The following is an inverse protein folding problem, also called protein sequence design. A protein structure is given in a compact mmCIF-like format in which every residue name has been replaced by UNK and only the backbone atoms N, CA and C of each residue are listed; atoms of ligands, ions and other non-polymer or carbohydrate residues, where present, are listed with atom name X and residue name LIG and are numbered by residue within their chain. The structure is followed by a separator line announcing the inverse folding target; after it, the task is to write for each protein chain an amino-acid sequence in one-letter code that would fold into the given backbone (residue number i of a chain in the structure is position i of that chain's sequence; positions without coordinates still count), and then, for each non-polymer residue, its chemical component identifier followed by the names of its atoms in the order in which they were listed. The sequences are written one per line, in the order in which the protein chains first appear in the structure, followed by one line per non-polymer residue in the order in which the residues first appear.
data_IF_828361944037
#
_entry.id   IF_828361944037
#
_cell.length_a   1.000
_cell.length_b   1.000
_cell.length_c   1.000
_cell.angle_alpha   90.00
_cell.angle_beta   90.00
_cell.angle_gamma   90.00
#
_symmetry.space_group_name_H-M   'P 1'
#
loop_
_entity.id
_entity.type
_entity.pdbx_description
1 polymer ?
#
# COMPACT_ATOMS: atom_id res chain seq x y z
N UNK A 1 9.19 10.45 17.91
CA UNK A 1 8.52 10.76 17.73
C UNK A 1 7.58 10.57 16.36
N UNK A 2 6.43 9.85 16.56
CA UNK A 2 5.63 9.18 15.26
C UNK A 2 5.48 10.12 14.21
N UNK A 3 6.42 9.89 12.53
CA UNK A 3 5.72 10.97 11.69
C UNK A 3 4.23 11.00 11.69
N UNK A 4 3.41 12.57 10.85
CA UNK A 4 2.21 13.10 10.91
C UNK A 4 1.98 13.61 11.80
N UNK A 5 0.37 13.60 12.01
CA UNK A 5 -0.53 13.92 12.60
C UNK A 5 -1.59 12.60 13.04
N UNK A 6 -2.09 13.07 14.18
CA UNK A 6 -3.30 12.51 14.64
C UNK A 6 -4.79 12.76 14.03
N UNK A 7 -5.19 11.79 13.43
CA UNK A 7 -6.62 12.32 13.00
C UNK A 7 -7.79 11.56 13.53
N UNK A 8 -7.43 10.32 14.41
CA UNK A 8 -8.56 9.65 15.16
C UNK A 8 -8.08 9.09 16.44
N UNK A 9 -8.35 8.81 17.35
CA UNK A 9 -7.62 8.07 18.59
C UNK A 9 -6.96 7.15 18.26
N UNK A 10 -5.51 7.36 18.64
CA UNK A 10 -4.94 6.10 18.18
C UNK A 10 -4.77 5.75 16.62
N UNK A 11 -4.83 6.65 15.83
CA UNK A 11 -4.37 6.59 14.22
C UNK A 11 -3.55 8.48 14.04
N UNK A 12 -2.66 7.60 13.38
CA UNK A 12 -1.83 8.61 12.66
C UNK A 12 -1.91 8.97 11.37
N UNK A 13 -1.88 10.16 10.76
CA UNK A 13 -1.52 9.96 9.04
C UNK A 13 -0.44 10.97 8.64
N UNK A 14 0.53 10.29 7.80
CA UNK A 14 1.47 10.94 7.33
C UNK A 14 1.16 11.40 6.03
N UNK A 15 1.26 12.27 5.85
CA UNK A 15 1.06 13.04 4.42
C UNK A 15 2.03 13.83 3.63
N UNK A 16 2.56 13.39 2.39
CA UNK A 16 3.70 13.61 1.41
C UNK A 16 3.44 14.63 0.30
N UNK A 17 4.06 15.46 -0.41
CA UNK A 17 3.41 16.07 -1.51
C UNK A 17 4.42 15.94 -2.10
N UNK A 18 5.00 15.89 -2.66
CA UNK A 18 6.24 16.50 -3.90
C UNK A 18 6.09 16.78 -5.17
N UNK A 19 6.77 17.48 -5.78
CA UNK A 19 6.63 18.28 -7.42
C UNK A 19 7.92 16.93 -7.85
N UNK A 20 7.07 16.09 -8.33
CA UNK A 20 7.79 14.91 -9.28
C UNK A 20 7.62 15.51 -10.68
N UNK A 21 7.90 14.47 -11.71
CA UNK A 21 8.31 14.88 -13.40
C UNK A 21 6.95 14.32 -13.40
N UNK A 22 6.56 15.88 -14.72
CA UNK A 22 4.78 15.71 -14.93
C UNK A 22 4.56 14.70 -15.28
N UNK A 23 2.87 14.24 -14.62
CA UNK A 23 2.48 13.05 -15.04
C UNK A 23 1.81 12.54 -16.41
N UNK A 24 1.77 11.98 -17.02
CA UNK A 24 1.61 11.75 -18.64
C UNK A 24 0.26 12.17 -18.68
N UNK A 25 -0.46 12.76 -19.33
CA UNK A 25 -1.42 12.67 -19.44
C UNK A 25 -2.48 11.00 -19.35
N UNK A 26 -1.61 10.15 -19.87
CA UNK A 26 -2.36 8.65 -19.42
C UNK A 26 -1.78 7.81 -19.25
N UNK A 27 -1.64 6.78 -18.80
CA UNK A 27 -0.94 5.53 -18.86
C UNK A 27 -1.38 4.72 -19.48
N UNK A 28 -0.65 4.20 -20.15
CA UNK A 28 -0.67 2.82 -21.20
C UNK A 28 -0.77 1.43 -20.45
N UNK A 29 -1.71 0.61 -19.80
CA UNK A 29 -1.63 -0.01 -18.73
C UNK A 29 -1.63 -1.70 -19.42
N UNK A 30 -1.35 -1.52 -20.91
CA UNK A 30 -1.29 -2.80 -22.07
C UNK A 30 -0.37 -3.99 -21.38
N UNK A 31 0.83 -3.50 -20.73
CA UNK A 31 1.53 -5.04 -19.58
C UNK A 31 1.15 -5.50 -19.12
N UNK A 32 -0.36 -4.71 -18.55
CA UNK A 32 -0.90 -5.61 -17.74
C UNK A 32 -2.37 -6.22 -18.43
N UNK A 33 -2.15 -6.22 -19.40
CA UNK A 33 -3.47 -6.90 -20.15
C UNK A 33 -4.64 -5.62 -20.07
N UNK A 34 -4.68 -4.48 -20.05
CA UNK A 34 -5.35 -3.59 -19.67
C UNK A 34 -5.61 -2.45 -21.24
N UNK A 35 -6.16 -2.86 -22.07
CA UNK A 35 -6.30 -2.17 -23.51
C UNK A 35 -6.61 -0.61 -23.36
N UNK A 36 -7.60 -0.27 -21.96
CA UNK A 36 -7.75 1.27 -21.81
C UNK A 36 -6.58 2.04 -21.22
N UNK A 37 -6.56 3.06 -21.67
CA UNK A 37 -5.80 4.56 -21.02
C UNK A 37 -6.30 4.73 -19.87
N UNK A 38 -5.45 4.82 -18.88
CA UNK A 38 -5.88 5.19 -17.52
C UNK A 38 -5.13 6.64 -17.29
N UNK A 39 -6.35 7.48 -17.06
CA UNK A 39 -5.57 8.92 -16.45
C UNK A 39 -5.13 8.55 -14.85
N UNK A 40 -4.02 9.71 -14.55
CA UNK A 40 -3.47 9.22 -13.40
C UNK A 40 -4.09 9.55 -12.04
N UNK A 41 -5.19 10.22 -12.28
CA UNK A 41 -5.93 10.82 -11.09
C UNK A 41 -6.60 9.51 -10.80
N UNK A 42 -7.13 8.48 -11.42
CA UNK A 42 -7.47 7.54 -11.68
C UNK A 42 -7.03 6.13 -10.56
N UNK A 43 -5.70 6.55 -10.58
CA UNK A 43 -4.63 5.59 -10.28
C UNK A 43 -4.27 5.59 -8.09
N UNK A 44 -4.87 4.52 -7.74
CA UNK A 44 -4.49 4.52 -6.29
C UNK A 44 -4.06 3.39 -5.87
N UNK A 45 -1.95 3.25 -6.29
CA UNK A 45 -1.19 2.69 -5.23
C UNK A 45 -1.47 2.53 -4.23
N UNK A 46 -0.84 1.10 -3.90
CA UNK A 46 -1.40 0.82 -2.22
C UNK A 46 -0.21 -0.22 -1.77
N UNK A 47 -0.14 -0.52 -0.39
CA UNK A 47 0.70 -1.37 0.20
C UNK A 47 0.41 -1.43 1.53
N UNK A 48 0.59 -2.60 2.31
CA UNK A 48 0.27 -2.40 3.80
C UNK A 48 1.25 -3.74 4.27
N UNK A 49 1.55 -2.87 5.81
CA UNK A 49 1.94 -3.80 6.93
C UNK A 49 1.81 -4.19 7.67
N UNK A 50 1.35 -5.43 7.90
CA UNK A 50 0.68 -6.51 8.44
C UNK A 50 1.37 -7.58 9.94
N UNK A 51 0.74 -7.95 10.79
CA UNK A 51 1.19 -8.33 12.09
C UNK A 51 1.66 -9.77 11.86
N UNK A 52 1.80 -10.14 10.39
CA UNK A 52 1.82 -11.68 10.07
C UNK A 52 1.69 -12.22 8.40
N UNK A 53 2.34 -12.99 8.03
CA UNK A 53 1.71 -13.10 6.90
C UNK A 53 1.39 -14.44 6.63
N UNK A 54 0.84 -15.10 7.33
CA UNK A 54 -0.32 -15.84 7.53
C UNK A 54 -1.59 -16.00 6.85
N UNK A 55 -2.03 -14.88 6.92
CA UNK A 55 -3.55 -14.39 6.68
C UNK A 55 -4.02 -14.80 7.40
N UNK A 56 -5.90 -15.05 7.39
CA UNK A 56 -7.14 -15.58 7.77
C UNK A 56 -7.27 -13.87 8.70
N UNK A 57 -8.14 -14.14 10.02
CA UNK A 57 -8.55 -13.03 10.55
C UNK A 57 -7.93 -13.03 12.02
N UNK A 58 -6.75 -13.72 12.11
CA UNK A 58 -5.41 -13.13 12.92
C UNK A 58 -4.41 -11.84 12.69
N UNK A 59 -4.54 -12.01 11.17
CA UNK A 59 -3.44 -11.28 10.54
C UNK A 59 -4.27 -9.62 10.31
N UNK A 60 -3.51 -8.45 10.89
CA UNK A 60 -4.34 -7.43 10.48
C UNK A 60 -3.13 -6.17 9.79
N UNK A 61 -3.84 -5.28 9.43
CA UNK A 61 -3.15 -4.47 8.41
C UNK A 61 -2.70 -3.33 9.97
N UNK A 62 -1.51 -2.91 10.12
CA UNK A 62 -1.03 -1.68 10.82
C UNK A 62 -0.93 -0.69 9.99
N UNK A 63 -0.43 -0.63 9.04
CA UNK A 63 0.13 0.69 8.34
C UNK A 63 -0.85 0.17 7.11
N UNK A 64 -1.10 1.39 6.17
CA UNK A 64 -1.50 1.41 4.78
C UNK A 64 -0.83 2.55 4.28
N UNK A 65 0.00 2.05 3.45
CA UNK A 65 0.43 2.98 2.43
C UNK A 65 -0.26 2.92 1.33
N UNK A 66 -0.35 4.69 0.86
CA UNK A 66 -1.13 5.13 -0.77
C UNK A 66 -0.39 5.97 -0.92
N UNK A 67 -0.61 5.82 -2.59
CA UNK A 67 0.56 6.77 -3.35
C UNK A 67 -0.66 6.94 -4.57
N UNK A 68 -1.16 8.07 -4.59
CA UNK A 68 -1.82 9.13 -5.85
C UNK A 68 -1.62 10.43 -6.60
N UNK A 69 -2.33 10.42 -7.61
CA UNK A 69 -1.82 11.66 -7.88
C UNK A 69 -3.46 12.75 -7.77
N UNK A 70 -3.10 13.49 -7.22
CA UNK A 70 -3.93 14.74 -7.07
C UNK A 70 -3.75 16.27 -7.32
N UNK A 71 -4.26 16.94 -8.28
CA UNK A 71 -4.67 18.43 -8.46
C UNK A 71 -2.82 18.74 -9.40
N UNK A 72 -2.61 17.37 -9.98
CA UNK A 72 -1.09 17.31 -11.01
C UNK A 72 -0.08 17.00 -9.85
N UNK A 73 -0.55 16.82 -8.74
CA UNK A 73 0.61 16.54 -7.72
C UNK A 73 0.98 15.01 -7.21
N UNK A 74 1.91 14.25 -7.24
CA UNK A 74 1.88 13.01 -6.68
C UNK A 74 1.97 13.46 -4.91
N UNK A 75 1.02 12.33 -4.51
CA UNK A 75 1.08 12.92 -2.89
C UNK A 75 1.05 11.23 -2.33
N UNK A 76 1.88 11.33 -1.13
CA UNK A 76 2.15 9.87 -0.56
C UNK A 76 1.38 10.13 0.68
N UNK A 77 0.60 8.87 1.13
CA UNK A 77 0.05 9.33 2.34
C UNK A 77 0.26 7.57 2.97
N UNK A 78 0.15 7.76 4.46
CA UNK A 78 0.85 6.61 5.00
C UNK A 78 -0.36 6.66 6.46
N UNK A 79 -1.08 5.71 6.90
CA UNK A 79 -1.92 5.27 7.78
C UNK A 79 -1.75 4.46 8.74
N UNK A 80 -1.30 4.97 9.99
CA UNK A 80 -0.82 3.97 10.60
C UNK A 80 -1.47 3.88 12.40
N UNK A 81 -1.93 2.61 12.76
CA UNK A 81 -2.45 2.26 13.97
C UNK A 81 -1.73 2.34 15.27
N UNK A 82 -1.62 3.40 16.10
CA UNK A 82 -1.13 3.34 17.55
C UNK A 82 -1.87 2.52 18.77
N UNK A 83 -2.95 2.09 18.45
CA UNK A 83 -3.82 0.88 19.14
C UNK A 83 -4.90 -0.07 18.10
N UNK A 84 -4.71 -1.02 19.09
CA UNK A 84 -5.57 -2.07 18.01
C UNK A 84 -7.15 -1.75 17.51
N UNK A 85 -7.55 -0.71 18.65
CA UNK A 85 -9.30 -0.09 18.24
C UNK A 85 -8.99 1.04 17.03
N UNK A 86 -7.65 1.01 17.02
CA UNK A 86 -8.01 2.40 15.89
C UNK A 86 -8.04 1.57 14.34
N UNK A 87 -8.09 0.57 14.48
CA UNK A 87 -8.42 -0.18 12.72
C UNK A 87 -9.34 0.01 11.99
N UNK A 88 -10.69 0.30 12.89
CA UNK A 88 -11.89 0.89 11.69
C UNK A 88 -11.82 2.17 11.30
N UNK A 89 -11.18 2.74 12.48
CA UNK A 89 -10.68 4.50 11.92
C UNK A 89 -9.75 4.29 10.56
N UNK A 90 -9.20 3.53 10.56
CA UNK A 90 -8.07 3.34 9.68
C UNK A 90 -8.75 2.56 8.30
N UNK A 91 -9.29 2.16 8.44
CA UNK A 91 -10.56 1.22 6.73
C UNK A 91 -11.01 2.00 6.50
N UNK A 92 -12.18 3.31 7.83
CA UNK A 92 -12.86 4.23 7.28
C UNK A 92 -12.02 5.41 6.02
N UNK A 93 -11.06 5.64 6.98
CA UNK A 93 -10.19 6.35 6.21
C UNK A 93 -9.82 6.15 5.14
N UNK A 94 -8.96 4.77 4.69
CA UNK A 94 -8.65 4.29 3.09
C UNK A 94 -10.01 4.61 2.99
N UNK A 95 -11.05 4.22 2.83
CA UNK A 95 -12.18 3.86 1.77
C UNK A 95 -12.38 4.86 1.42
N UNK A 96 -12.42 6.14 2.37
CA UNK A 96 -12.95 7.64 1.30
C UNK A 96 -11.76 8.34 0.75
N UNK A 97 -10.68 7.53 0.22
CA UNK A 97 -9.76 8.03 -0.62
C UNK A 97 -10.14 7.11 -2.04
N UNK A 98 -10.87 6.16 -2.23
CA UNK A 98 -11.36 5.19 -3.25
C UNK A 98 -12.43 5.66 -4.06
N UNK A 99 -12.60 5.78 -4.95
CA UNK A 99 -13.87 6.40 -5.84
C UNK A 99 -14.61 4.65 -6.81
N UNK A 100 -15.48 4.55 -7.15
CA UNK A 100 -15.98 3.63 -7.39
C UNK A 100 -15.08 3.39 -9.30
N UNK A 101 -14.60 4.55 -9.81
CA UNK A 101 -13.40 4.87 -10.99
C UNK A 101 -12.24 4.21 -10.87
N UNK A 102 -11.45 4.41 -9.24
CA UNK A 102 -10.78 3.89 -9.53
C UNK A 102 -9.82 2.94 -9.80
N UNK A 103 -8.98 3.07 -10.02
CA UNK A 103 -7.79 1.50 -10.15
C UNK A 103 -6.88 1.15 -9.73
N UNK A 104 -7.17 0.38 -8.39
CA UNK A 104 -6.05 -0.05 -7.65
C UNK A 104 -4.52 -0.69 -8.42
N UNK A 105 -3.61 -0.47 -7.96
CA UNK A 105 -2.23 -0.63 -8.54
C UNK A 105 -1.71 -1.41 -7.37
N UNK A 106 -0.64 -2.42 -7.21
CA UNK A 106 0.14 -3.12 -6.28
C UNK A 106 1.09 -3.93 -6.11
N UNK A 107 1.67 -4.27 -6.10
CA UNK A 107 2.47 -5.11 -6.13
C UNK A 107 2.52 -6.50 -5.18
N UNK A 108 2.33 -7.68 -5.67
CA UNK A 108 1.62 -8.60 -5.19
C UNK A 108 0.55 -8.78 -4.07
N UNK A 109 -0.18 -7.51 -4.37
CA UNK A 109 -1.02 -6.75 -3.51
C UNK A 109 -2.85 -7.76 -3.83
N UNK A 110 -2.76 -8.13 -4.87
CA UNK A 110 -4.14 -9.11 -5.10
C UNK A 110 -4.09 -10.86 -4.73
N UNK A 111 -2.50 -11.09 -3.90
CA UNK A 111 -2.88 -12.07 -3.39
C UNK A 111 -2.64 -12.16 -1.80
N UNK A 112 -2.08 -10.53 -0.99
CA UNK A 112 -1.66 -10.57 -0.19
C UNK A 112 -2.59 -9.69 0.51
N UNK A 113 -2.46 -8.39 0.38
CA UNK A 113 -3.20 -7.25 0.60
C UNK A 113 -4.82 -7.03 0.63
N UNK A 114 -4.98 -7.27 -0.84
CA UNK A 114 -6.42 -7.22 -1.27
C UNK A 114 -7.42 -8.19 -0.27
N UNK A 115 -7.11 -9.23 -0.23
CA UNK A 115 -7.92 -10.33 0.60
C UNK A 115 -7.65 -10.10 2.20
N UNK A 116 -6.60 -9.52 2.48
CA UNK A 116 -6.65 -9.19 4.18
C UNK A 116 -7.77 -8.11 4.28
N UNK A 117 -7.53 -7.17 3.58
CA UNK A 117 -8.30 -6.19 3.45
C UNK A 117 -9.87 -6.40 3.61
N UNK A 118 -10.33 -7.18 2.20
CA UNK A 118 -11.20 -7.58 2.41
C UNK A 118 -11.96 -8.20 3.70
N UNK A 119 -10.83 -8.66 4.00
CA UNK A 119 -11.35 -9.99 5.68
C UNK A 119 -11.43 -8.96 6.52
N UNK A 120 -10.60 -7.96 6.60
CA UNK A 120 -10.49 -7.13 7.87
C UNK A 120 -11.91 -5.99 7.95
N UNK A 121 -12.06 -5.63 6.65
CA UNK A 121 -13.27 -4.41 6.32
C UNK A 121 -14.68 -5.57 6.44
N UNK A 122 -15.03 -6.88 6.56
CA UNK A 122 -16.01 -7.68 7.18
C UNK A 122 -16.02 -8.13 8.51
N UNK A 123 -14.88 -8.17 9.07
CA UNK A 123 -14.63 -8.32 10.58
C UNK A 123 -15.14 -7.02 11.22
N UNK A 124 -14.91 -5.97 10.70
CA UNK A 124 -15.37 -4.77 10.87
C UNK A 124 -16.75 -4.43 10.85
N UNK A 125 -17.81 -5.36 9.74
CA UNK A 125 -19.07 -4.95 9.47
C UNK A 125 -19.14 -4.07 8.44
N UNK A 126 -18.24 -3.18 7.16
CA UNK A 126 -18.43 -2.73 6.69
C UNK A 126 -17.89 -3.17 5.18
N UNK A 127 -18.72 -2.56 4.67
CA UNK A 127 -18.35 -2.70 2.90
C UNK A 127 -16.91 -2.56 2.61
N UNK A 128 -16.50 -3.39 1.92
CA UNK A 128 -15.01 -3.21 1.10
C UNK A 128 -15.26 -2.72 -0.15
N UNK A 129 -14.38 -1.59 -0.08
CA UNK A 129 -14.74 -0.71 -1.28
C UNK A 129 -13.82 -1.36 -2.31
N UNK A 130 -12.69 -2.12 -2.05
CA UNK A 130 -11.99 -2.91 -3.04
C UNK A 130 -12.89 -3.65 -4.10
N UNK A 131 -14.06 -4.18 -4.09
CA UNK A 131 -14.67 -4.68 -4.51
C UNK A 131 -15.24 -4.03 -5.64
N UNK A 132 -14.78 -5.11 -7.16
CA UNK A 132 -15.38 -4.03 -8.09
C UNK A 132 -14.50 -3.75 -8.74
N UNK A 133 -13.37 -2.63 -8.13
CA UNK A 133 -12.51 -1.84 -8.74
C UNK A 133 -11.66 -2.93 -9.53
N UNK A 134 -11.38 -2.51 -11.00
CA UNK A 134 -10.15 -2.86 -11.72
C UNK A 134 -8.58 -2.16 -10.65
N UNK A 135 -7.77 -3.56 -10.45
CA UNK A 135 -6.75 -3.75 -9.97
C UNK A 135 -5.71 -4.02 -10.75
N UNK A 136 -4.76 -3.46 -11.00
CA UNK A 136 -3.23 -3.53 -11.54
C UNK A 136 -2.33 -4.65 -10.43
N UNK A 137 -1.85 -6.08 -10.50
CA UNK A 137 -0.51 -6.00 -9.65
C UNK A 137 0.91 -6.43 -10.47
N UNK A 138 1.51 -5.23 -9.93
CA UNK A 138 2.62 -5.13 -11.14
C UNK A 138 3.90 -6.45 -10.82
N UNK A 139 3.58 -7.68 -10.00
CA UNK A 139 4.21 -9.01 -9.94
C UNK A 139 3.79 -9.36 -11.24
N UNK A 140 2.57 -9.74 -11.73
CA UNK A 140 2.33 -10.43 -12.70
C UNK A 140 3.22 -9.74 -14.12
N UNK A 141 3.05 -8.98 -14.49
CA UNK A 141 3.69 -8.30 -15.56
C UNK A 141 5.32 -8.91 -15.40
N UNK A 142 5.97 -8.42 -14.32
CA UNK A 142 7.13 -8.22 -14.14
C UNK A 142 7.87 -9.96 -14.32
N UNK A 143 6.59 -11.26 -13.44
CA UNK A 143 6.79 -12.39 -13.70
C UNK A 143 7.00 -13.00 -15.27
N UNK A 144 6.05 -12.40 -15.87
CA UNK A 144 5.98 -12.76 -17.54
C UNK A 144 6.97 -12.16 -18.45
N UNK A 145 8.29 -11.10 -18.09
CA UNK A 145 9.20 -10.40 -18.38
C UNK A 145 10.42 -11.22 -18.14
N UNK A 146 10.31 -11.18 -16.87
CA UNK A 146 11.95 -11.52 -16.14
C UNK A 146 11.95 -13.02 -15.59
N UNK A 147 11.28 -13.46 -15.18
CA UNK A 147 11.00 -14.77 -14.46
C UNK A 147 12.21 -16.00 -15.24
N UNK A 148 12.99 -16.39 -14.68
CA UNK A 148 14.28 -17.06 -14.92
C UNK A 148 15.07 -16.13 -15.73
N UNK A 149 15.45 -14.80 -15.69
CA UNK A 149 16.20 -13.52 -15.92
C UNK A 149 17.05 -13.35 -15.08
N UNK A 150 15.98 -12.81 -13.98
CA UNK A 150 16.69 -12.42 -12.69
C UNK A 150 16.71 -13.37 -11.82
N UNK A 151 17.33 -13.15 -10.37
CA UNK A 151 17.36 -14.28 -9.41
C UNK A 151 16.01 -14.60 -9.14
N UNK A 152 15.48 -13.53 -9.23
CA UNK A 152 13.95 -13.38 -7.83
C UNK A 152 12.83 -12.21 -9.04
N UNK A 153 11.47 -12.48 -8.98
CA UNK A 153 10.89 -11.03 -9.29
C UNK A 153 10.35 -10.41 -7.65
N UNK A 154 11.57 -9.99 -6.52
CA UNK A 154 10.84 -9.37 -5.56
C UNK A 154 10.61 -8.21 -5.92
N UNK A 155 10.14 -7.09 -5.00
CA UNK A 155 10.02 -5.99 -5.79
C UNK A 155 11.80 -4.94 -5.31
N UNK A 156 12.05 -5.58 -4.45
CA UNK A 156 13.75 -4.92 -4.45
C UNK A 156 14.56 -5.25 -5.30
N UNK A 157 14.39 -6.60 -5.80
CA UNK A 157 14.95 -7.01 -7.48
C UNK A 157 14.90 -6.19 -8.55
N UNK A 158 13.34 -5.61 -8.83
CA UNK A 158 12.91 -4.60 -9.53
C UNK A 158 13.33 -3.43 -8.93
N UNK A 159 13.66 -3.01 -8.54
CA UNK A 159 13.91 -1.49 -7.84
C UNK A 159 15.32 -1.16 -8.22
N UNK A 160 16.12 -2.54 -8.13
CA UNK A 160 17.54 -2.47 -8.30
C UNK A 160 17.95 -2.64 -9.87
N UNK A 161 17.27 -3.87 -10.59
CA UNK A 161 17.33 -4.20 -12.15
C UNK A 161 16.87 -3.28 -12.76
N UNK A 162 15.65 -2.42 -12.96
CA UNK A 162 14.67 -1.88 -13.75
C UNK A 162 14.62 0.12 -13.29
N UNK A 163 14.81 0.07 -12.01
CA UNK A 163 14.83 1.18 -11.96
C UNK A 163 16.07 2.04 -11.25
N UNK A 164 17.31 1.23 -11.00
CA UNK A 164 18.60 1.37 -10.53
C UNK A 164 18.49 2.05 -9.18
N UNK A 165 16.93 1.49 -8.39
CA UNK A 165 17.26 2.34 -6.92
C UNK A 165 17.79 1.51 -5.71
N UNK A 166 18.64 1.26 -4.89
CA UNK A 166 18.90 0.42 -3.82
C UNK A 166 18.48 1.65 -2.74
N UNK A 167 17.42 1.04 -2.15
CA UNK A 167 16.65 1.57 -0.23
C UNK A 167 18.13 1.08 0.53
N UNK A 168 18.38 2.34 1.13
CA UNK A 168 19.50 2.43 2.36
C UNK A 168 18.94 2.91 3.32
N UNK A 169 19.25 1.68 4.40
CA UNK A 169 18.57 2.08 6.00
C UNK A 169 16.60 1.80 5.87
N UNK A 170 16.41 0.99 5.43
CA UNK A 170 15.27 0.59 5.28
C UNK A 170 14.92 -0.78 6.03
N UNK A 171 14.05 -0.33 6.75
CA UNK A 171 13.79 -1.75 8.16
C UNK A 171 12.61 -2.77 6.84
N UNK A 172 13.37 -3.98 7.10
CA UNK A 172 13.24 -5.05 6.33
C UNK A 172 11.72 -5.32 6.68
N UNK A 173 10.96 -5.71 6.07
CA UNK A 173 9.57 -5.71 5.56
C UNK A 173 9.16 -6.96 7.17
N UNK A 174 10.16 -8.44 6.74
CA UNK A 174 9.98 -9.11 8.14
C UNK A 174 10.19 -8.66 9.29
N UNK A 175 10.79 -7.75 9.77
CA UNK A 175 11.01 -7.18 10.86
C UNK A 175 9.76 -5.71 11.07
N UNK A 176 8.81 -5.65 10.41
CA UNK A 176 7.87 -4.40 10.96
C UNK A 176 7.18 -4.18 11.80
N UNK A 177 6.40 -5.97 11.43
CA UNK A 177 5.72 -6.76 12.89
C UNK A 177 6.28 -6.34 14.11
N UNK A 178 7.50 -7.03 14.25
CA UNK A 178 8.26 -6.97 15.33
C UNK A 178 8.64 -5.44 15.96
N UNK A 179 8.79 -4.76 15.28
CA UNK A 179 9.13 -2.81 15.77
C UNK A 179 7.66 -2.37 15.95
N UNK A 180 6.80 -2.39 15.38
CA UNK A 180 5.49 -2.02 15.72
C UNK A 180 4.31 -2.52 17.40
N UNK A 181 4.65 -4.10 17.09
CA UNK A 181 4.08 -4.94 18.81
C UNK A 181 5.57 -4.34 19.60
N UNK A 182 6.40 -4.18 19.84
CA UNK A 182 7.29 -3.86 20.15
C UNK A 182 7.11 -2.19 20.63
N UNK A 183 6.55 -1.53 19.48
CA UNK A 183 5.89 0.64 20.18
C UNK A 183 4.62 -0.30 20.97
N UNK A 184 3.84 -1.02 20.75
CA UNK A 184 2.63 -0.77 21.36
C UNK A 184 3.16 -1.27 22.53
N UNK A 185 3.81 -1.86 23.37
CA UNK A 185 4.44 -2.20 24.68
C UNK A 185 5.23 -1.51 25.45
N UNK A 186 5.05 -0.15 24.91
CA UNK A 186 6.04 0.82 24.94
C UNK A 186 7.06 1.03 24.61
N UNK A 187 7.67 0.50 23.58
CA UNK A 187 8.99 0.66 22.79
C UNK A 187 8.98 1.97 22.19
N UNK A 188 10.35 1.86 21.66
CA UNK A 188 10.62 3.43 20.80
C UNK A 188 9.43 3.46 19.49
N UNK A 189 9.12 4.29 19.42
CA UNK A 189 8.99 4.55 17.82
C UNK A 189 9.90 4.43 16.25
N UNK A 190 11.32 4.54 16.53
CA UNK A 190 12.13 5.18 15.82
C UNK A 190 12.21 4.30 14.57
N UNK A 191 11.52 2.91 15.26
CA UNK A 191 11.59 2.07 13.19
C UNK A 191 10.21 2.10 12.68
N UNK A 192 9.50 2.82 12.80
CA UNK A 192 8.15 3.03 12.69
C UNK A 192 8.30 4.31 11.46
#
# INVERSE_FOLDING_TARGET
MLPGHTIAPGLQLSEISGIWPPSPATFDASFARISEKIEPERLLLFDTETTGLAGGTGTRAFMIGVADWHQGQFRERQLLITTLAAEAAMLDCFASWLRPDTVLVSYNGKSYDSPLLKTRFRLHQRSCPLTGLLHIDLLHPVRRRWRGVWENCRLATVERQLLQVVREDDLPGAEAPAAWLGFLRGGSAAPL
#
